data_IF_678198922636
#
_entry.id   IF_678198922636
#
_cell.length_a   1.000
_cell.length_b   1.000
_cell.length_c   1.000
_cell.angle_alpha   90.00
_cell.angle_beta   90.00
_cell.angle_gamma   90.00
#
_symmetry.space_group_name_H-M   'P 1'
#
loop_
_entity.id
_entity.type
_entity.pdbx_description
1 polymer ?
#
# COMPACT_ATOMS: atom_id res chain seq x y z
N UNK A 1 -16.04 -6.32 14.52
CA UNK A 1 -14.97 -6.76 15.29
C UNK A 1 -13.94 -6.08 13.69
N UNK A 2 -12.71 -5.23 14.62
CA UNK A 2 -11.77 -5.10 13.28
C UNK A 2 -11.00 -5.99 13.09
N UNK A 3 -10.96 -6.85 12.07
CA UNK A 3 -10.45 -8.19 11.56
C UNK A 3 -8.74 -7.59 11.45
N UNK A 4 -7.87 -7.81 11.96
CA UNK A 4 -6.06 -7.70 11.57
C UNK A 4 -5.99 -8.22 10.87
N UNK A 5 -5.60 -7.68 9.33
CA UNK A 5 -5.37 -8.38 8.22
C UNK A 5 -4.19 -8.67 8.19
N UNK A 6 -3.27 -10.18 7.40
CA UNK A 6 -2.38 -10.42 7.24
C UNK A 6 -2.07 -9.45 5.84
N UNK A 7 -1.55 -8.66 5.93
CA UNK A 7 -0.95 -7.67 4.63
C UNK A 7 -0.08 -8.06 4.41
N UNK A 8 -0.70 -8.47 2.75
CA UNK A 8 0.26 -9.12 1.82
C UNK A 8 1.21 -7.68 0.99
N UNK A 9 2.75 -7.60 1.77
CA UNK A 9 3.19 -6.74 0.73
C UNK A 9 3.90 -7.38 -0.49
N UNK A 10 4.30 -6.99 -1.31
CA UNK A 10 5.30 -7.97 -2.50
C UNK A 10 6.74 -7.78 -1.66
N UNK A 11 7.56 -8.63 -1.29
CA UNK A 11 8.71 -8.56 -0.87
C UNK A 11 9.92 -7.69 -0.76
N UNK A 12 10.04 -6.87 -1.82
CA UNK A 12 10.54 -5.89 -1.89
C UNK A 12 10.35 -4.22 -0.92
N UNK A 13 8.87 -4.45 -0.62
CA UNK A 13 8.39 -3.74 0.37
C UNK A 13 8.31 -4.00 1.67
N UNK A 14 8.22 -5.31 2.09
CA UNK A 14 7.75 -5.79 3.33
C UNK A 14 9.28 -5.88 4.15
N UNK A 15 10.02 -6.44 3.09
CA UNK A 15 11.51 -5.40 4.76
C UNK A 15 12.12 -4.45 4.56
N UNK A 16 11.23 -3.04 4.49
CA UNK A 16 11.78 -1.81 3.73
C UNK A 16 11.08 -1.43 5.49
N UNK A 17 12.20 -0.66 6.21
CA UNK A 17 11.59 0.05 7.32
C UNK A 17 10.55 1.30 7.03
N UNK A 18 9.54 1.58 8.13
CA UNK A 18 8.62 2.43 7.96
C UNK A 18 8.63 3.80 7.14
N UNK A 19 10.40 3.92 7.63
CA UNK A 19 10.46 5.35 6.82
C UNK A 19 10.55 5.62 5.82
N UNK A 20 10.95 4.46 4.72
CA UNK A 20 11.18 4.32 3.62
C UNK A 20 9.53 3.98 2.69
N UNK A 21 9.02 3.39 3.31
CA UNK A 21 7.64 3.17 2.69
C UNK A 21 6.53 4.24 2.89
N UNK A 22 6.87 4.86 3.93
CA UNK A 22 6.32 6.93 3.69
C UNK A 22 6.72 7.29 2.73
N UNK A 23 8.17 7.47 2.62
CA UNK A 23 8.59 8.25 1.52
C UNK A 23 8.11 7.84 0.39
N UNK A 24 8.52 6.45 -0.29
CA UNK A 24 7.85 5.94 -1.37
C UNK A 24 6.07 5.98 -1.75
N UNK A 25 5.54 6.16 -0.09
CA UNK A 25 4.10 6.03 -0.87
C UNK A 25 3.82 7.96 -1.18
N UNK A 26 4.75 8.61 -0.91
CA UNK A 26 4.79 10.41 -1.22
C UNK A 26 5.49 10.45 -2.84
N UNK A 27 6.79 9.26 -2.73
CA UNK A 27 6.92 9.93 -4.21
C UNK A 27 6.09 9.40 -5.00
N UNK A 28 5.65 8.29 -4.59
CA UNK A 28 4.77 7.71 -5.86
C UNK A 28 3.54 8.39 -6.39
N UNK A 29 3.00 9.65 -5.85
CA UNK A 29 2.07 10.16 -6.48
C UNK A 29 0.66 9.73 -6.64
N UNK A 30 0.25 8.58 -5.63
CA UNK A 30 -0.84 7.38 -5.96
C UNK A 30 -2.47 8.41 -5.92
N UNK A 31 -2.52 9.18 -5.78
CA UNK A 31 -3.61 10.18 -5.46
C UNK A 31 -4.20 9.68 -4.32
N UNK A 32 -5.52 10.67 -3.70
CA UNK A 32 -5.97 11.12 -2.07
C UNK A 32 -6.19 10.07 -2.00
N UNK A 33 -7.16 9.32 -2.86
CA UNK A 33 -7.72 7.59 -2.54
C UNK A 33 -6.85 6.73 -2.12
N UNK A 34 -6.13 6.26 -3.21
CA UNK A 34 -4.96 5.27 -3.18
C UNK A 34 -4.13 5.56 -2.18
N UNK A 35 -3.23 6.81 -1.83
CA UNK A 35 -2.36 7.06 -0.84
C UNK A 35 -3.52 6.66 0.37
N UNK A 36 -4.54 7.20 0.65
CA UNK A 36 -5.49 6.61 1.78
C UNK A 36 -5.53 5.28 2.01
N UNK A 37 -5.82 4.59 0.97
CA UNK A 37 -6.35 3.42 0.86
C UNK A 37 -4.72 2.39 1.56
N UNK A 38 -3.71 2.65 0.59
CA UNK A 38 -2.43 2.11 0.87
C UNK A 38 -1.74 1.98 2.67
N UNK A 39 -2.12 3.49 3.18
CA UNK A 39 -1.84 4.12 4.46
C UNK A 39 -2.58 2.84 4.86
N UNK A 40 -3.79 3.11 5.38
CA UNK A 40 -4.57 2.31 5.97
C UNK A 40 -4.31 0.31 5.99
N UNK A 41 -3.80 0.38 4.67
CA UNK A 41 -3.60 -0.98 4.79
C UNK A 41 -2.53 -1.75 5.12
N UNK A 42 -1.74 -0.80 4.77
CA UNK A 42 -0.38 -1.14 5.13
C UNK A 42 0.52 -0.87 7.17
N UNK A 43 -0.51 0.13 7.28
CA UNK A 43 0.06 0.85 8.68
C UNK A 43 -0.61 0.61 9.87
N UNK A 44 -2.45 0.57 9.20
CA UNK A 44 -3.51 0.32 10.16
C UNK A 44 -3.46 -1.19 10.27
N UNK A 45 -2.95 -1.89 8.98
CA UNK A 45 -3.11 -3.66 9.20
C UNK A 45 -5.04 -3.62 9.03
N UNK A 46 -5.47 -2.94 8.39
CA UNK A 46 -7.42 -3.04 8.08
C UNK A 46 -7.33 -3.42 6.93
N UNK A 47 -8.20 -4.37 7.22
CA UNK A 47 -8.45 -5.55 6.13
C UNK A 47 -9.32 -5.17 4.90
N UNK A 48 -9.05 -5.55 4.16
CA UNK A 48 -9.48 -5.08 2.04
C UNK A 48 -10.74 -5.07 2.88
N UNK A 49 -11.80 -6.23 3.03
CA UNK A 49 -13.10 -6.03 3.44
C UNK A 49 -13.83 -4.55 4.16
N UNK A 50 -12.95 -4.36 5.48
CA UNK A 50 -13.21 -2.87 5.67
C UNK A 50 -12.98 -1.76 5.19
N UNK A 51 -11.76 -1.80 4.32
CA UNK A 51 -11.43 -0.83 3.64
C UNK A 51 -12.54 -0.68 2.53
N UNK A 52 -13.07 -1.94 1.43
CA UNK A 52 -14.12 -2.27 0.85
C UNK A 52 -15.47 -1.18 1.26
N UNK A 53 -15.94 -1.70 2.61
CA UNK A 53 -17.29 -1.12 3.35
C UNK A 53 -16.60 0.51 3.34
N UNK A 54 -15.76 1.09 3.75
CA UNK A 54 -15.62 2.30 4.09
C UNK A 54 -15.53 3.08 2.93
N UNK A 55 -14.82 2.55 1.59
CA UNK A 55 -15.36 3.48 0.76
C UNK A 55 -16.28 3.25 -0.55
N UNK A 56 -16.97 2.06 -0.35
CA UNK A 56 -18.70 1.83 -0.75
C UNK A 56 -18.02 0.87 -2.27
N UNK A 57 -16.87 0.10 -2.02
CA UNK A 57 -16.80 -0.67 -3.43
C UNK A 57 -16.06 -2.46 -2.80
N UNK A 58 -15.93 -2.75 -3.19
CA UNK A 58 -16.00 -3.92 -3.86
C UNK A 58 -14.64 -4.84 -3.01
N UNK A 59 -14.57 -6.04 -1.90
CA UNK A 59 -13.20 -6.12 -1.93
C UNK A 59 -12.07 -6.32 -3.39
N UNK A 60 -12.64 -6.89 -4.22
CA UNK A 60 -11.72 -7.00 -5.89
C UNK A 60 -11.52 -5.67 -6.06
N UNK A 61 -12.59 -4.52 -6.11
CA UNK A 61 -11.98 -3.32 -6.30
C UNK A 61 -10.66 -2.99 -5.35
N UNK A 62 -10.83 -2.58 -3.96
CA UNK A 62 -9.43 -2.99 -3.38
C UNK A 62 -8.51 -3.56 -3.32
N UNK A 63 -8.85 -4.96 -3.87
CA UNK A 63 -7.39 -5.38 -4.47
C UNK A 63 -6.69 -5.13 -5.69
N UNK A 64 -7.65 -4.52 -6.21
CA UNK A 64 -7.03 -4.35 -7.87
C UNK A 64 -6.54 -2.83 -7.47
N UNK A 65 -6.53 -1.77 -7.05
CA UNK A 65 -6.35 -0.57 -6.59
C UNK A 65 -5.21 -0.64 -5.49
N UNK A 66 -5.35 -1.80 -4.58
CA UNK A 66 -3.38 -2.18 -3.90
C UNK A 66 -2.81 -2.30 -4.49
N UNK A 67 -2.90 -3.76 -5.78
CA UNK A 67 -2.27 -3.89 -6.54
C UNK A 67 -1.12 -3.17 -7.49
N UNK A 68 -2.20 -2.17 -8.08
CA UNK A 68 -1.21 -1.32 -9.08
C UNK A 68 -0.67 -0.40 -7.87
N UNK A 69 -0.93 0.33 -7.37
CA UNK A 69 -0.01 1.03 -6.30
C UNK A 69 1.20 0.40 -5.49
N UNK A 70 0.93 -1.09 -4.99
CA UNK A 70 2.23 -1.46 -4.87
C UNK A 70 3.13 -1.81 -5.93
N UNK A 71 2.99 -1.71 -7.32
CA UNK A 71 3.48 -1.78 -8.55
C UNK A 71 4.34 -0.59 -8.33
N UNK A 72 3.66 0.22 -8.30
CA UNK A 72 4.38 1.80 -8.47
C UNK A 72 5.33 2.36 -7.52
N UNK A 73 4.59 1.81 -5.83
CA UNK A 73 5.45 1.52 -4.90
C UNK A 73 6.88 0.90 -4.87
N UNK A 74 6.92 -0.12 -5.70
CA UNK A 74 8.00 -0.88 -5.72
C UNK A 74 9.25 -0.11 -6.85
N UNK A 75 8.14 0.19 -7.77
CA UNK A 75 9.08 1.01 -8.85
C UNK A 75 10.02 2.31 -8.52
N UNK A 76 9.11 2.73 -7.61
CA UNK A 76 9.84 4.13 -6.83
C UNK A 76 10.83 3.63 -5.37
N UNK A 77 10.54 2.29 -4.37
CA UNK A 77 11.68 1.91 -4.26
C UNK A 77 13.04 1.55 -4.94
N UNK A 78 12.68 0.58 -5.81
CA UNK A 78 13.94 0.68 -7.07
C UNK A 78 14.78 2.38 -6.84
N UNK A 79 13.94 2.72 -7.84
CA UNK A 79 15.08 4.15 -7.81
C UNK A 79 15.21 5.01 -6.71
N UNK A 80 14.71 4.55 -5.61
CA UNK A 80 14.94 5.37 -4.24
C UNK A 80 16.33 4.63 -3.61
N UNK A 81 16.26 3.61 -3.54
CA UNK A 81 16.85 2.91 -2.72
C UNK A 81 18.04 1.41 -3.53
N UNK A 82 17.58 0.75 -4.66
CA UNK A 82 17.78 -0.04 -4.99
C UNK A 82 19.16 0.52 -5.77
N UNK A 83 18.27 0.81 -7.19
CA UNK A 83 19.71 1.19 -7.98
C UNK A 83 20.42 2.49 -7.52
N UNK A 84 20.37 2.95 -6.76
CA UNK A 84 21.53 3.55 -6.31
C UNK A 84 22.45 3.40 -4.85
N UNK A 85 21.85 2.05 -4.71
CA UNK A 85 23.47 1.48 -3.48
C UNK A 85 24.46 1.23 -4.73
#
# INVERSE_FOLDING_TARGET
MMSNARVKLPPELDTMPRFQLEDCIVQAHLGSVDTWLVKKYIFDRTAQADLAAELGWTRCTVSAHLKRAFRHLTEIAENLYINHA
#
